data_IF_122192181860
#
_entry.id   IF_122192181860
#
_cell.length_a   1.000
_cell.length_b   1.000
_cell.length_c   1.000
_cell.angle_alpha   90.00
_cell.angle_beta   90.00
_cell.angle_gamma   90.00
#
_symmetry.space_group_name_H-M   'P 1'
#
loop_
_entity.id
_entity.type
_entity.pdbx_description
1 polymer ?
#
# COMPACT_ATOMS: atom_id res chain seq x y z
N UNK A 1 -20.26 5.43 -40.42
CA UNK A 1 -21.21 6.05 -39.28
C UNK A 1 -21.56 5.10 -38.50
N UNK A 2 -21.20 4.87 -37.67
CA UNK A 2 -21.92 3.81 -36.46
C UNK A 2 -21.51 5.02 -35.53
N UNK A 3 -22.53 5.07 -34.56
CA UNK A 3 -23.24 5.67 -33.40
C UNK A 3 -22.36 5.16 -32.18
N UNK A 4 -21.30 5.77 -31.24
CA UNK A 4 -20.87 5.27 -30.09
C UNK A 4 -22.06 4.98 -29.21
N UNK A 5 -22.08 3.65 -28.40
CA UNK A 5 -23.18 3.21 -27.84
C UNK A 5 -22.25 4.30 -26.36
N UNK A 6 -23.25 5.00 -25.77
CA UNK A 6 -23.11 5.37 -24.27
C UNK A 6 -23.00 4.09 -23.76
N UNK A 7 -22.01 3.88 -22.81
CA UNK A 7 -22.17 2.64 -21.79
C UNK A 7 -21.57 3.35 -20.60
N UNK A 8 -22.64 3.23 -20.03
CA UNK A 8 -22.57 3.89 -18.03
C UNK A 8 -21.43 3.34 -17.75
N UNK A 9 -20.43 3.94 -16.80
CA UNK A 9 -18.90 2.86 -16.24
C UNK A 9 -19.92 1.99 -15.00
N UNK A 10 -19.17 0.53 -15.50
CA UNK A 10 -19.19 -0.23 -14.22
C UNK A 10 -18.53 0.31 -13.46
N UNK A 11 -19.30 -0.58 -12.04
CA UNK A 11 -19.12 0.10 -10.41
C UNK A 11 -18.12 -0.77 -10.31
N UNK A 12 -16.52 -0.55 -10.54
CA UNK A 12 -15.67 -0.97 -10.01
C UNK A 12 -15.69 -0.84 -8.42
N UNK A 13 -15.65 -2.29 -7.81
CA UNK A 13 -15.84 -2.32 -6.24
C UNK A 13 -14.17 -2.69 -5.70
N UNK A 14 -13.50 -1.58 -5.29
CA UNK A 14 -12.38 -1.92 -4.36
C UNK A 14 -11.14 -1.19 -4.39
N UNK A 15 -11.02 0.06 -4.09
CA UNK A 15 -10.36 0.36 -2.96
C UNK A 15 -10.97 0.92 -2.12
N UNK A 16 -11.63 0.54 -0.47
CA UNK A 16 -12.62 1.06 0.03
C UNK A 16 -11.93 0.96 1.14
N UNK A 17 -10.81 2.39 1.57
CA UNK A 17 -10.70 3.42 2.17
C UNK A 17 -11.11 4.48 1.70
N UNK A 18 -12.19 4.52 2.77
CA UNK A 18 -12.82 5.82 3.03
C UNK A 18 -14.28 5.86 3.82
N UNK A 19 -15.47 4.47 3.13
CA UNK A 19 -16.46 3.97 3.71
C UNK A 19 -16.60 3.56 5.42
N UNK A 20 -16.40 4.10 5.97
CA UNK A 20 -17.14 3.85 7.79
C UNK A 20 -16.37 5.53 8.25
N UNK A 21 -16.07 6.63 8.05
CA UNK A 21 -16.27 7.59 9.03
C UNK A 21 -17.29 9.04 7.86
N UNK A 22 -18.16 9.10 8.22
CA UNK A 22 -19.05 10.34 8.17
C UNK A 22 -19.74 11.03 7.14
N UNK A 23 -20.78 10.37 7.27
CA UNK A 23 -22.40 11.25 6.19
C UNK A 23 -23.35 10.69 5.93
N UNK A 24 -23.69 10.12 7.43
CA UNK A 24 -25.28 10.07 7.49
C UNK A 24 -25.70 10.44 8.98
N UNK A 25 -25.56 11.60 9.32
CA UNK A 25 -26.75 12.01 10.32
C UNK A 25 -27.75 12.87 10.01
N UNK A 26 -29.03 11.93 9.91
CA UNK A 26 -30.13 12.39 9.68
C UNK A 26 -31.33 10.92 10.06
N UNK A 27 -31.02 9.95 11.38
CA UNK A 27 -32.00 8.78 11.56
C UNK A 27 -31.42 8.55 13.41
N UNK A 28 -32.04 8.67 14.22
CA UNK A 28 -31.86 8.07 15.61
C UNK A 28 -31.16 7.10 15.40
N UNK A 29 -30.60 6.38 16.33
CA UNK A 29 -29.59 5.53 16.47
C UNK A 29 -31.08 4.12 17.08
N UNK A 30 -31.44 3.25 16.32
CA UNK A 30 -31.74 2.23 17.07
C UNK A 30 -30.56 1.45 17.17
N UNK A 31 -30.66 0.98 18.60
CA UNK A 31 -29.32 0.30 19.99
C UNK A 31 -29.54 -0.91 18.73
N UNK A 32 -28.63 -1.33 17.75
CA UNK A 32 -28.46 -2.31 17.72
C UNK A 32 -27.63 -2.95 17.85
N UNK A 33 -27.28 -4.25 18.99
CA UNK A 33 -26.27 -4.83 18.97
C UNK A 33 -25.11 -5.37 18.19
N UNK A 34 -23.68 -5.63 17.59
CA UNK A 34 -23.82 -6.21 16.06
C UNK A 34 -24.48 -7.73 16.20
N UNK A 35 -25.04 -7.99 15.31
CA UNK A 35 -25.46 -9.06 15.00
C UNK A 35 -24.44 -10.65 15.28
N UNK A 36 -25.09 -11.36 16.47
CA UNK A 36 -24.22 -12.28 16.71
C UNK A 36 -23.70 -12.87 15.14
N UNK A 37 -22.40 -13.46 14.75
CA UNK A 37 -22.05 -14.02 13.91
C UNK A 37 -23.08 -15.76 14.25
N UNK A 38 -23.46 -16.22 12.74
CA UNK A 38 -23.97 -17.67 13.20
C UNK A 38 -23.31 -19.01 13.58
N UNK A 39 -23.07 -19.85 13.84
CA UNK A 39 -22.56 -20.93 13.82
C UNK A 39 -21.92 -21.36 12.70
N UNK A 40 -22.75 -21.20 11.69
CA UNK A 40 -22.30 -21.88 10.36
C UNK A 40 -21.19 -20.29 9.73
N UNK A 41 -21.27 -19.36 10.26
CA UNK A 41 -20.17 -17.71 9.65
C UNK A 41 -18.75 -18.41 10.31
N UNK A 42 -18.89 -19.16 11.45
CA UNK A 42 -17.82 -19.13 12.86
C UNK A 42 -17.29 -20.27 11.50
N UNK A 43 -17.78 -21.55 11.62
CA UNK A 43 -17.50 -22.39 11.12
C UNK A 43 -16.48 -22.33 10.01
N UNK A 44 -17.08 -21.63 9.02
CA UNK A 44 -16.59 -21.21 7.66
C UNK A 44 -15.03 -20.33 7.61
N UNK A 45 -15.30 -19.15 8.33
CA UNK A 45 -14.07 -18.52 8.87
C UNK A 45 -12.82 -19.80 9.83
N UNK A 46 -12.83 -20.35 10.40
CA UNK A 46 -12.45 -21.09 10.55
C UNK A 46 -11.90 -22.26 9.56
N UNK A 47 -12.60 -22.86 8.57
CA UNK A 47 -12.29 -23.54 7.58
C UNK A 47 -11.25 -22.84 6.67
N UNK A 48 -11.91 -21.33 6.28
CA UNK A 48 -10.88 -20.38 5.16
C UNK A 48 -9.31 -20.60 6.56
N UNK A 49 -9.42 -19.95 7.60
CA UNK A 49 -7.88 -20.17 8.36
C UNK A 49 -7.34 -20.97 8.07
N UNK A 50 -7.74 -22.33 8.13
CA UNK A 50 -6.88 -23.72 7.93
C UNK A 50 -6.48 -23.10 6.77
N UNK A 51 -7.18 -23.35 5.82
CA UNK A 51 -6.91 -23.53 3.94
C UNK A 51 -5.87 -22.53 3.92
N UNK A 52 -5.80 -20.98 4.47
CA UNK A 52 -4.70 -20.16 4.43
C UNK A 52 -3.39 -20.55 4.72
N UNK A 53 -3.38 -21.20 6.26
CA UNK A 53 -2.54 -21.55 6.92
C UNK A 53 -1.67 -22.84 5.87
N UNK A 54 -2.21 -23.59 5.85
CA UNK A 54 -1.83 -24.60 4.79
C UNK A 54 -1.06 -24.01 3.31
N UNK A 55 -2.12 -23.07 2.57
CA UNK A 55 -1.28 -22.43 1.52
C UNK A 55 -0.03 -21.41 2.02
N UNK A 56 -0.34 -20.67 2.80
CA UNK A 56 1.01 -20.33 3.26
C UNK A 56 2.45 -20.98 4.11
N UNK A 57 2.05 -22.09 4.69
CA UNK A 57 3.17 -23.04 5.27
C UNK A 57 3.70 -24.05 3.47
N UNK A 58 3.21 -23.83 2.51
CA UNK A 58 3.15 -24.45 1.08
C UNK A 58 4.02 -23.19 0.65
N UNK A 59 4.12 -22.22 0.76
CA UNK A 59 4.29 -21.20 -0.10
C UNK A 59 6.16 -20.35 0.99
N UNK A 60 6.02 -20.54 2.12
CA UNK A 60 7.16 -20.61 3.11
C UNK A 60 7.94 -21.73 3.10
N UNK A 61 8.14 -22.92 2.75
CA UNK A 61 8.30 -24.07 2.45
C UNK A 61 9.24 -23.56 0.58
N UNK A 62 8.77 -23.15 0.53
CA UNK A 62 9.14 -22.58 -1.32
C UNK A 62 10.31 -21.69 -1.22
N UNK A 63 9.53 -20.56 -0.18
CA UNK A 63 10.89 -19.45 0.31
C UNK A 63 12.11 -19.87 0.72
N UNK A 64 11.96 -20.66 1.66
CA UNK A 64 12.96 -21.26 3.26
C UNK A 64 13.89 -21.62 2.18
N UNK A 65 13.57 -22.29 0.90
CA UNK A 65 14.59 -23.40 -0.02
C UNK A 65 15.32 -22.06 -1.42
N UNK A 66 14.88 -21.10 -1.64
CA UNK A 66 15.50 -20.13 -2.87
C UNK A 66 16.66 -19.87 -2.53
N UNK A 67 17.23 -20.39 -3.63
CA UNK A 67 18.62 -19.81 -3.27
C UNK A 67 19.45 -19.68 -4.98
N UNK A 68 19.34 -18.28 -4.98
CA UNK A 68 20.56 -17.16 -6.40
C UNK A 68 21.81 -17.97 -6.57
N UNK A 69 21.94 -18.81 -7.48
CA UNK A 69 23.58 -18.49 -7.74
C UNK A 69 24.71 -17.38 -7.54
N UNK A 70 24.20 -16.20 -7.51
CA UNK A 70 24.64 -15.09 -7.12
C UNK A 70 25.26 -14.34 -5.86
N UNK A 71 23.69 -14.80 -5.05
CA UNK A 71 23.39 -14.44 -3.84
C UNK A 71 23.56 -14.90 -2.59
N UNK A 72 23.22 -16.56 -2.96
CA UNK A 72 23.12 -17.76 -1.84
C UNK A 72 21.73 -17.74 -1.72
N UNK A 73 21.26 -18.52 -0.19
CA UNK A 73 20.03 -18.56 0.05
C UNK A 73 19.39 -17.11 0.37
N UNK A 74 18.74 -16.90 -0.67
CA UNK A 74 18.04 -15.17 -0.92
C UNK A 74 16.80 -15.61 -0.10
N UNK A 75 16.24 -16.51 0.04
CA UNK A 75 14.58 -16.71 0.37
C UNK A 75 14.23 -16.62 1.79
N UNK A 76 15.51 -17.14 2.55
CA UNK A 76 15.60 -17.06 4.54
C UNK A 76 15.78 -15.82 4.46
N UNK A 77 17.06 -15.16 3.66
CA UNK A 77 17.21 -13.48 3.84
C UNK A 77 16.07 -12.43 3.15
N UNK A 78 15.09 -12.85 2.73
CA UNK A 78 14.10 -12.52 1.99
C UNK A 78 13.25 -12.15 3.35
N UNK A 79 12.75 -13.52 3.66
CA UNK A 79 11.81 -13.82 5.13
C UNK A 79 11.95 -13.70 6.16
N UNK A 80 13.16 -13.06 6.59
CA UNK A 80 13.58 -12.62 7.52
C UNK A 80 13.94 -10.85 7.64
N UNK A 81 13.93 -10.23 6.32
CA UNK A 81 13.77 -9.00 5.92
C UNK A 81 12.48 -8.16 6.41
N UNK A 82 11.80 -9.39 5.70
CA UNK A 82 10.06 -8.55 5.73
C UNK A 82 10.08 -9.07 7.12
N UNK A 83 9.81 -10.10 7.24
CA UNK A 83 9.25 -10.71 9.36
C UNK A 83 10.09 -9.36 10.02
N UNK A 84 10.90 -8.77 9.78
CA UNK A 84 11.56 -7.57 11.01
C UNK A 84 11.00 -6.45 10.77
N UNK A 85 10.03 -6.31 9.59
CA UNK A 85 9.65 -4.84 9.55
C UNK A 85 8.03 -4.58 9.18
N UNK A 86 7.12 -6.30 8.57
CA UNK A 86 6.06 -6.07 8.94
C UNK A 86 5.53 -5.83 10.34
N UNK A 87 4.48 -5.59 10.64
CA UNK A 87 3.45 -5.25 12.19
C UNK A 87 2.67 -6.39 12.51
N UNK A 88 1.82 -7.18 10.75
CA UNK A 88 1.03 -8.10 10.77
C UNK A 88 0.59 -8.35 9.41
N UNK A 89 0.85 -9.46 9.37
CA UNK A 89 -0.13 -10.49 8.22
C UNK A 89 -1.67 -10.91 9.22
N UNK A 90 -2.70 -10.77 8.27
CA UNK A 90 -3.73 -11.68 8.49
C UNK A 90 -5.03 -11.48 7.01
N UNK A 91 -5.89 -12.38 7.66
CA UNK A 91 -7.26 -12.68 6.30
C UNK A 91 -8.16 -11.80 6.87
N UNK A 92 -8.37 -11.18 5.02
CA UNK A 92 -9.78 -10.30 4.98
C UNK A 92 -10.13 -11.07 3.91
N UNK A 93 -11.60 -11.13 4.88
CA UNK A 93 -12.32 -11.73 3.83
C UNK A 93 -13.35 -11.57 3.04
N UNK A 94 -13.20 -10.03 3.21
CA UNK A 94 -13.83 -8.98 2.19
C UNK A 94 -12.73 -8.62 1.12
N UNK A 95 -11.52 -8.82 1.25
CA UNK A 95 -10.74 -8.29 -0.09
C UNK A 95 -10.62 -9.71 -1.06
N UNK A 96 -10.76 -9.50 -1.96
CA UNK A 96 -10.82 -10.25 -3.43
C UNK A 96 -9.47 -10.76 -3.90
N UNK A 97 -8.34 -9.92 -4.03
CA UNK A 97 -6.95 -10.13 -4.20
C UNK A 97 -5.87 -11.13 -3.18
N UNK A 98 -5.16 -11.99 -3.72
CA UNK A 98 -4.78 -12.89 -2.95
C UNK A 98 -3.99 -12.30 -1.95
N UNK A 99 -3.34 -11.18 -1.94
CA UNK A 99 -2.40 -10.28 -1.23
C UNK A 99 -2.55 -9.04 -1.22
N UNK A 100 -2.82 -8.29 -0.04
CA UNK A 100 -2.44 -6.32 -0.50
C UNK A 100 -1.73 -5.46 0.50
N UNK A 101 -1.07 -5.05 0.02
CA UNK A 101 -0.38 -4.39 0.99
C UNK A 101 -1.08 -3.04 1.98
N UNK A 102 -0.79 -2.64 2.99
CA UNK A 102 -1.22 -1.07 3.82
C UNK A 102 -0.28 -0.80 4.28
N UNK A 103 0.30 0.65 3.71
CA UNK A 103 0.99 1.13 4.07
C UNK A 103 0.38 2.66 5.57
N UNK A 104 -0.29 3.25 5.36
CA UNK A 104 -1.27 4.06 5.91
C UNK A 104 -2.66 3.90 6.43
N UNK A 105 -3.00 4.22 7.43
CA UNK A 105 -4.67 4.83 8.03
C UNK A 105 -4.74 6.19 7.89
N UNK A 106 -5.68 6.31 7.36
CA UNK A 106 -6.08 7.77 7.39
C UNK A 106 -7.61 7.95 7.38
N UNK A 107 -8.30 8.91 8.07
CA UNK A 107 -6.88 9.51 9.31
C UNK A 107 -7.00 8.14 9.79
N UNK A 108 -5.96 8.41 11.02
CA UNK A 108 -5.89 7.21 12.13
C UNK A 108 -6.82 7.94 13.17
N UNK A 109 -7.90 6.42 13.90
CA UNK A 109 -8.35 6.89 14.94
C UNK A 109 -7.73 7.01 15.98
N UNK A 110 -8.25 7.86 17.32
CA UNK A 110 -7.61 8.39 18.56
C UNK A 110 -6.47 7.47 18.92
N UNK A 111 -5.17 7.47 19.32
CA UNK A 111 -4.26 6.35 19.80
C UNK A 111 -4.00 5.53 18.86
N UNK A 112 -4.39 5.37 17.50
CA UNK A 112 -4.16 4.13 16.82
C UNK A 112 -3.29 4.71 15.76
N UNK A 113 -2.22 3.77 15.54
CA UNK A 113 -0.68 3.99 14.97
C UNK A 113 -1.21 4.48 13.44
N UNK A 114 -0.80 5.49 13.00
CA UNK A 114 -0.95 5.75 11.20
C UNK A 114 -0.28 4.68 10.44
N UNK A 115 0.89 5.14 10.79
CA UNK A 115 1.57 3.81 10.32
C UNK A 115 1.45 2.34 10.00
N UNK A 116 0.47 1.65 9.53
CA UNK A 116 0.15 -0.12 9.72
C UNK A 116 1.32 -0.90 9.24
N UNK A 117 1.77 -1.00 7.74
CA UNK A 117 2.80 -1.29 7.50
C UNK A 117 2.22 -3.34 7.65
N UNK A 118 1.13 -3.61 6.91
CA UNK A 118 0.49 -4.99 7.32
C UNK A 118 0.36 -5.62 5.65
N UNK A 119 0.17 -6.36 5.67
CA UNK A 119 -0.07 -7.36 4.50
C UNK A 119 -1.58 -7.97 4.53
N UNK A 120 -2.35 -7.97 4.15
CA UNK A 120 -3.51 -8.95 4.16
C UNK A 120 -3.54 -9.72 3.43
N UNK A 121 -4.53 -11.18 3.65
CA UNK A 121 -4.54 -12.00 2.66
C UNK A 121 -6.04 -11.95 2.26
N UNK A 122 -6.68 -12.29 0.97
CA UNK A 122 -7.76 -12.44 0.14
C UNK A 122 -8.41 -13.53 0.03
N UNK A 123 -9.69 -13.48 -0.64
CA UNK A 123 -10.30 -14.73 -1.21
C UNK A 123 -9.58 -15.45 -1.66
N UNK A 124 -9.16 -14.90 -2.73
CA UNK A 124 -8.34 -15.48 -4.23
C UNK A 124 -6.88 -16.28 -3.14
N UNK A 125 -6.23 -15.91 -2.05
CA UNK A 125 -5.45 -16.63 -1.92
C UNK A 125 -5.33 -17.89 -1.21
N UNK A 126 -6.93 -18.20 -1.04
CA UNK A 126 -7.57 -19.92 -0.63
C UNK A 126 -7.51 -20.74 -1.63
N UNK A 127 -7.45 -20.03 -2.88
CA UNK A 127 -7.47 -20.94 -3.98
C UNK A 127 -6.42 -21.83 -4.68
N UNK A 128 -4.70 -21.04 -4.21
CA UNK A 128 -3.99 -21.21 -5.36
C UNK A 128 -2.60 -20.93 -4.60
N UNK A 129 -1.53 -21.95 -4.06
CA UNK A 129 -0.29 -21.60 -3.78
C UNK A 129 0.72 -20.91 -4.53
N UNK A 130 0.89 -21.30 -5.64
CA UNK A 130 1.33 -20.41 -6.81
C UNK A 130 1.45 -19.02 -7.00
N UNK A 131 -0.56 -18.54 -6.72
CA UNK A 131 -0.78 -17.15 -7.40
C UNK A 131 -0.34 -16.67 -5.62
N UNK A 132 -0.19 -17.18 -4.40
CA UNK A 132 -0.29 -16.60 -3.36
C UNK A 132 1.22 -16.18 -3.02
N UNK A 133 2.64 -17.30 -3.78
CA UNK A 133 3.88 -16.93 -3.54
C UNK A 133 4.50 -15.42 -4.70
N UNK A 134 3.32 -15.63 -5.63
CA UNK A 134 3.59 -14.41 -6.23
C UNK A 134 2.85 -12.96 -5.30
N UNK A 135 1.85 -12.97 -5.28
CA UNK A 135 1.03 -11.96 -4.77
C UNK A 135 1.85 -11.46 -2.98
N UNK A 136 2.05 -12.63 -2.61
CA UNK A 136 2.58 -12.19 -0.70
C UNK A 136 4.12 -12.00 -0.57
N UNK A 137 5.49 -12.35 -2.05
CA UNK A 137 6.77 -11.68 -2.48
C UNK A 137 6.29 -10.16 -2.58
N UNK A 138 5.20 -9.74 -3.60
CA UNK A 138 4.99 -8.57 -3.99
C UNK A 138 4.96 -7.53 -3.11
N UNK A 139 3.62 -7.83 -2.33
CA UNK A 139 3.25 -7.14 -1.16
C UNK A 139 4.36 -7.10 0.10
N UNK A 140 5.25 -7.90 0.29
CA UNK A 140 6.70 -7.87 1.34
C UNK A 140 7.66 -6.97 0.69
N UNK A 141 7.91 -6.75 -0.37
CA UNK A 141 8.67 -5.62 -1.18
C UNK A 141 8.13 -4.44 -0.60
N UNK A 142 6.73 -4.48 -1.09
CA UNK A 142 6.23 -3.05 -0.40
C UNK A 142 6.21 -2.70 0.52
N UNK A 143 6.56 -4.14 1.83
CA UNK A 143 6.41 -3.30 2.92
C UNK A 143 8.13 -3.05 3.65
N UNK A 144 8.78 -3.44 2.31
CA UNK A 144 10.43 -3.01 2.80
C UNK A 144 10.44 -1.95 1.98
N UNK A 145 10.35 -1.72 0.78
CA UNK A 145 10.56 0.14 0.73
C UNK A 145 9.41 1.06 1.56
N UNK A 146 8.74 0.95 2.36
CA UNK A 146 8.84 1.66 3.42
C UNK A 146 9.27 1.74 4.25
N UNK A 147 10.08 0.79 4.40
CA UNK A 147 10.91 1.01 5.33
C UNK A 147 12.26 1.85 5.55
N UNK A 148 12.67 2.44 4.38
CA UNK A 148 13.89 2.54 4.04
C UNK A 148 13.40 4.34 2.96
N UNK A 149 12.39 4.04 2.47
CA UNK A 149 12.19 5.14 1.14
C UNK A 149 11.61 6.47 1.72
N UNK A 150 12.56 7.76 1.63
CA UNK A 150 11.34 8.88 2.33
C UNK A 150 10.20 9.30 1.54
N UNK A 151 10.58 9.47 0.40
CA UNK A 151 9.73 9.52 -0.66
C UNK A 151 8.03 8.64 -0.75
N UNK A 152 8.42 7.44 0.37
CA UNK A 152 6.77 6.66 0.15
C UNK A 152 6.32 7.42 1.49
N UNK A 153 6.68 7.99 2.34
CA UNK A 153 6.50 8.55 3.22
C UNK A 153 6.27 10.54 3.37
N UNK A 154 6.56 10.44 2.54
CA UNK A 154 5.79 11.94 2.09
C UNK A 154 4.47 11.71 1.37
N UNK A 155 3.71 11.06 1.68
CA UNK A 155 2.08 10.78 1.06
C UNK A 155 1.02 11.44 1.79
N UNK A 156 0.38 11.82 0.89
CA UNK A 156 -0.75 11.95 1.19
C UNK A 156 -1.75 11.57 2.38
N UNK A 157 -1.67 10.12 2.08
CA UNK A 157 -2.51 9.46 3.14
C UNK A 157 -1.65 9.33 4.57
N UNK A 158 -0.14 9.81 4.61
CA UNK A 158 0.80 9.87 6.23
C UNK A 158 0.38 10.82 6.73
N UNK A 159 -0.92 10.49 7.84
CA UNK A 159 -1.04 11.80 8.99
C UNK A 159 0.05 12.38 9.56
N UNK A 160 0.91 12.08 9.46
CA UNK A 160 2.41 12.30 10.71
C UNK A 160 3.06 13.38 10.06
N UNK A 161 2.89 13.96 8.50
CA UNK A 161 4.10 15.46 7.58
C UNK A 161 2.40 16.24 7.28
N UNK A 162 3.33 17.05 6.93
CA UNK A 162 2.50 17.92 5.61
C UNK A 162 3.47 18.52 4.72
N UNK A 163 4.77 17.55 4.71
CA UNK A 163 5.14 17.05 3.54
C UNK A 163 5.12 16.44 2.80
N UNK A 164 4.64 16.55 1.42
CA UNK A 164 4.21 15.75 0.39
C UNK A 164 4.76 16.00 -0.80
N UNK A 165 5.27 14.63 -1.61
CA UNK A 165 5.39 14.53 -3.03
C UNK A 165 4.29 15.29 -3.72
N UNK A 166 4.71 16.04 -4.91
CA UNK A 166 3.76 16.12 -6.17
C UNK A 166 2.92 15.64 -6.62
N UNK A 167 1.41 15.92 -7.17
CA UNK A 167 0.87 14.93 -7.83
C UNK A 167 1.41 14.06 -9.09
N UNK A 168 2.94 14.72 -9.71
CA UNK A 168 3.37 13.86 -11.07
C UNK A 168 4.06 13.03 -10.11
N UNK A 169 5.02 13.39 -8.96
CA UNK A 169 5.58 12.44 -8.31
C UNK A 169 4.83 11.34 -7.50
N UNK A 170 4.29 12.28 -7.13
CA UNK A 170 3.02 10.60 -6.25
C UNK A 170 2.47 9.33 -7.94
N UNK A 171 2.69 10.15 -8.89
CA UNK A 171 2.79 9.05 -9.71
C UNK A 171 3.77 8.71 -10.03
N UNK A 172 4.70 8.87 -10.00
CA UNK A 172 5.88 8.50 -10.97
C UNK A 172 6.67 7.90 -9.81
N UNK A 173 6.14 8.01 -8.31
CA UNK A 173 6.66 6.85 -6.94
C UNK A 173 6.31 5.43 -7.44
N UNK A 174 4.80 5.69 -7.14
CA UNK A 174 3.79 4.43 -7.96
C UNK A 174 3.88 3.70 -8.68
N UNK A 175 4.57 4.02 -10.00
CA UNK A 175 5.02 3.39 -11.33
C UNK A 175 6.26 2.56 -10.59
N UNK A 176 7.23 3.51 -9.84
CA UNK A 176 8.63 2.59 -9.60
C UNK A 176 8.64 1.80 -8.18
N UNK A 177 7.65 2.42 -7.37
CA UNK A 177 7.47 1.52 -6.50
C UNK A 177 6.83 0.04 -7.33
N UNK A 178 5.88 -0.17 -7.52
CA UNK A 178 5.46 -1.69 -8.73
C UNK A 178 6.38 -2.10 -9.68
N UNK A 179 6.97 -1.47 -10.48
CA UNK A 179 8.11 -2.06 -10.57
C UNK A 179 9.18 -2.65 -10.34
N UNK A 180 10.00 -1.85 -8.67
CA UNK A 180 10.42 -3.03 -7.88
C UNK A 180 9.86 -3.85 -7.27
N UNK A 181 8.59 -3.96 -6.95
CA UNK A 181 7.99 -5.26 -6.40
C UNK A 181 7.68 -6.11 -7.68
N UNK A 182 7.42 -5.51 -8.59
CA UNK A 182 7.00 -6.71 -10.05
C UNK A 182 8.27 -7.34 -10.51
N UNK A 183 9.42 -6.79 -10.49
CA UNK A 183 10.79 -7.49 -10.47
C UNK A 183 11.41 -8.18 -9.88
N UNK A 184 11.33 -7.88 -9.04
CA UNK A 184 11.71 -8.70 -7.20
C UNK A 184 10.97 -9.98 -7.17
N UNK A 185 9.66 -9.72 -7.35
CA UNK A 185 8.56 -10.73 -7.35
C UNK A 185 8.76 -11.47 -8.53
N UNK A 186 8.59 -11.79 -9.53
CA UNK A 186 9.24 -12.29 -10.50
C UNK A 186 10.64 -12.80 -10.47
N UNK A 187 11.48 -12.59 -9.48
CA UNK A 187 12.70 -13.23 -9.75
C UNK A 187 12.70 -14.10 -8.63
N UNK A 188 11.75 -13.86 -7.46
CA UNK A 188 11.50 -14.75 -6.35
C UNK A 188 10.61 -15.51 -6.94
N UNK A 189 9.48 -15.99 -7.55
CA UNK A 189 9.20 -16.61 -8.53
C UNK A 189 9.60 -17.92 -9.36
N UNK A 190 10.91 -16.50 -10.39
CA UNK A 190 11.84 -17.52 -11.26
C UNK A 190 12.69 -18.70 -10.38
N UNK A 191 13.11 -18.22 -9.24
CA UNK A 191 13.74 -19.14 -8.25
C UNK A 191 12.59 -20.54 -7.97
N UNK A 192 11.87 -20.10 -7.40
CA UNK A 192 10.54 -20.93 -7.26
C UNK A 192 10.34 -22.30 -7.87
N UNK A 193 10.28 -21.74 -9.03
CA UNK A 193 9.64 -22.20 -10.29
C UNK A 193 10.53 -23.62 -10.89
N UNK A 194 11.35 -23.48 -10.19
CA UNK A 194 12.44 -25.46 -9.85
C UNK A 194 11.79 -25.99 -8.85
N UNK A 195 11.32 -26.06 -8.22
CA UNK A 195 10.32 -26.93 -7.02
C UNK A 195 8.86 -27.06 -7.19
N UNK A 196 7.89 -25.75 -8.07
CA UNK A 196 7.09 -25.22 -8.12
C UNK A 196 6.86 -25.22 -9.49
N UNK A 197 6.79 -25.78 -11.00
CA UNK A 197 6.68 -25.15 -12.44
C UNK A 197 5.52 -24.16 -12.41
N UNK A 198 4.11 -24.87 -11.84
CA UNK A 198 3.09 -24.32 -12.21
C UNK A 198 2.67 -22.56 -11.66
N UNK A 199 4.00 -22.46 -10.65
CA UNK A 199 4.06 -20.79 -10.84
C UNK A 199 4.14 -19.97 -12.13
N UNK A 200 5.04 -20.73 -13.10
CA UNK A 200 4.93 -19.92 -14.35
C UNK A 200 3.76 -19.92 -15.08
N UNK A 201 2.94 -20.27 -15.26
CA UNK A 201 1.44 -20.37 -15.81
C UNK A 201 0.79 -19.46 -15.02
N UNK A 202 0.89 -20.13 -13.43
CA UNK A 202 -0.33 -18.95 -12.94
C UNK A 202 -0.27 -17.66 -12.92
N UNK A 203 1.54 -17.49 -13.07
CA UNK A 203 1.67 -15.62 -13.23
C UNK A 203 2.13 -15.58 -14.52
N UNK A 204 1.78 -16.12 -15.20
CA UNK A 204 1.85 -15.22 -16.92
C UNK A 204 1.33 -14.05 -17.14
N UNK A 205 0.09 -13.81 -16.23
CA UNK A 205 -0.79 -12.49 -16.84
C UNK A 205 -0.16 -11.59 -15.60
N UNK A 206 0.89 -11.69 -14.84
CA UNK A 206 1.05 -10.76 -13.78
C UNK A 206 1.94 -9.42 -14.82
N UNK A 207 2.06 -8.32 -14.57
CA UNK A 207 2.53 -6.97 -14.93
C UNK A 207 4.13 -7.35 -15.33
N UNK A 208 4.97 -8.12 -14.45
CA UNK A 208 6.29 -8.74 -14.87
C UNK A 208 5.98 -10.31 -14.64
N UNK A 209 5.76 -11.25 -16.39
CA UNK A 209 5.58 -12.15 -15.89
C UNK A 209 6.85 -12.96 -15.83
N UNK A 210 6.72 -14.24 -15.02
CA UNK A 210 7.75 -14.72 -14.64
C UNK A 210 8.91 -15.29 -15.92
N UNK A 211 8.47 -15.81 -16.57
CA UNK A 211 8.60 -16.79 -18.26
C UNK A 211 9.75 -14.82 -18.58
N UNK A 212 9.06 -14.08 -18.98
CA UNK A 212 10.07 -12.73 -19.27
C UNK A 212 11.20 -12.19 -18.61
N UNK A 213 10.89 -12.65 -16.93
CA UNK A 213 11.94 -11.99 -15.94
C UNK A 213 12.85 -13.63 -16.04
N UNK A 214 12.60 -14.68 -16.20
CA UNK A 214 13.70 -15.83 -16.76
C UNK A 214 14.03 -15.45 -18.03
N UNK A 215 13.47 -15.18 -19.01
CA UNK A 215 14.30 -14.58 -20.23
C UNK A 215 15.44 -13.79 -20.66
N UNK A 216 14.60 -12.49 -19.33
CA UNK A 216 15.84 -11.17 -19.63
C UNK A 216 16.64 -11.87 -18.89
N UNK A 217 17.09 -12.47 -17.72
CA UNK A 217 18.41 -13.23 -16.83
C UNK A 217 19.03 -13.88 -17.64
N UNK A 218 18.60 -14.54 -18.47
CA UNK A 218 19.46 -15.32 -19.47
C UNK A 218 20.00 -14.93 -20.40
N UNK A 219 19.74 -13.54 -20.60
CA UNK A 219 20.43 -12.89 -21.98
C UNK A 219 21.50 -11.42 -20.74
N UNK A 220 20.64 -11.79 -19.69
CA UNK A 220 21.56 -10.18 -19.26
C UNK A 220 22.91 -10.58 -18.76
N UNK A 221 24.22 -9.99 -18.38
CA UNK A 221 25.35 -9.70 -18.17
C UNK A 221 25.57 -10.75 -16.47
N UNK A 222 24.56 -9.77 -15.52
CA UNK A 222 24.25 -9.98 -13.94
C UNK A 222 22.92 -9.89 -13.68
N UNK A 223 22.90 -9.99 -12.60
CA UNK A 223 21.52 -10.11 -11.72
C UNK A 223 21.26 -8.47 -11.87
N UNK A 224 22.40 -7.69 -11.74
CA UNK A 224 21.63 -6.18 -11.62
C UNK A 224 21.16 -5.80 -13.12
N UNK A 225 22.14 -6.05 -14.47
CA UNK A 225 21.45 -6.26 -15.25
C UNK A 225 20.02 -6.46 -16.17
N UNK A 226 19.63 -7.72 -15.37
CA UNK A 226 18.70 -7.77 -15.19
C UNK A 226 17.36 -7.42 -14.62
N UNK A 227 17.97 -7.31 -13.40
CA UNK A 227 17.17 -6.55 -12.87
C UNK A 227 16.46 -4.86 -13.59
N UNK A 228 17.44 -4.46 -14.24
CA UNK A 228 17.08 -2.70 -14.72
C UNK A 228 17.06 -3.31 -15.79
N UNK A 229 16.80 -4.53 -16.44
CA UNK A 229 15.99 -4.36 -18.01
C UNK A 229 14.75 -5.02 -17.77
N UNK A 230 14.49 -5.53 -17.13
CA UNK A 230 12.79 -5.97 -16.69
C UNK A 230 11.96 -4.94 -16.10
N UNK A 231 12.96 -4.00 -14.94
CA UNK A 231 12.12 -2.61 -14.67
C UNK A 231 11.68 -1.93 -15.90
N UNK A 232 12.70 -1.94 -17.13
CA UNK A 232 12.52 -0.90 -18.00
C UNK A 232 10.98 -1.48 -18.66
N UNK A 233 11.16 -3.01 -18.95
CA UNK A 233 9.92 -3.19 -19.91
C UNK A 233 8.57 -4.01 -19.41
N UNK A 234 8.76 -3.63 -17.79
CA UNK A 234 7.73 -3.97 -16.98
C UNK A 234 6.53 -2.79 -17.43
N UNK A 235 6.74 -1.85 -17.36
CA UNK A 235 5.81 -0.45 -17.72
C UNK A 235 5.34 -1.11 -19.00
N UNK A 236 5.86 -1.19 -20.01
CA UNK A 236 5.34 -1.64 -21.33
C UNK A 236 4.05 -2.52 -21.69
N UNK A 237 4.77 -3.48 -21.04
CA UNK A 237 4.09 -5.07 -20.82
C UNK A 237 2.54 -4.35 -20.54
N UNK A 238 1.83 -5.72 -21.16
CA UNK A 238 0.14 -5.77 -21.23
C UNK A 238 0.46 -6.73 -20.05
N UNK A 239 -0.66 -6.18 -18.99
CA UNK A 239 -0.70 -7.46 -18.21
C UNK A 239 -2.13 -7.01 -17.47
N UNK A 240 -2.74 -8.10 -16.56
CA UNK A 240 -3.89 -8.13 -15.66
C UNK A 240 -3.51 -8.04 -14.31
N UNK A 241 -4.06 -6.75 -13.34
CA UNK A 241 -4.14 -6.82 -11.83
C UNK A 241 -4.66 -7.86 -11.07
N UNK A 242 -5.83 -8.47 -11.51
CA UNK A 242 -6.62 -9.14 -10.77
C UNK A 242 -7.20 -10.40 -11.72
N UNK A 243 -7.49 -11.33 -11.96
CA UNK A 243 -8.02 -12.74 -12.41
C UNK A 243 -8.91 -12.45 -13.56
N UNK A 244 -10.12 -11.15 -13.20
CA UNK A 244 -10.97 -10.83 -14.16
C UNK A 244 -10.56 -9.65 -14.57
N UNK A 245 -10.04 -8.62 -14.53
CA UNK A 245 -9.46 -7.30 -15.17
C UNK A 245 -9.16 -7.46 -16.66
N UNK A 246 -9.47 -6.18 -17.43
CA UNK A 246 -8.93 -5.82 -18.54
C UNK A 246 -7.56 -5.90 -18.75
N UNK A 247 -7.16 -6.68 -19.88
CA UNK A 247 -5.31 -6.51 -20.01
C UNK A 247 -5.33 -4.76 -20.38
N UNK A 248 -4.43 -4.38 -20.01
CA UNK A 248 -3.96 -3.05 -20.17
C UNK A 248 -2.85 -2.69 -20.04
N UNK A 249 -2.46 -1.52 -20.39
CA UNK A 249 -0.71 -1.23 -20.12
C UNK A 249 -0.53 -0.66 -19.05
N UNK A 250 0.38 -1.23 -18.28
CA UNK A 250 0.48 -1.68 -16.75
C UNK A 250 0.57 -0.01 -16.55
N UNK A 251 1.65 0.78 -17.24
CA UNK A 251 1.71 1.98 -16.49
C UNK A 251 0.63 2.87 -16.51
N UNK A 252 -0.24 3.00 -17.85
CA UNK A 252 -1.59 3.73 -17.79
C UNK A 252 -2.61 3.41 -16.70
N UNK A 253 -2.78 1.83 -16.20
CA UNK A 253 -3.60 1.98 -15.10
C UNK A 253 -3.08 2.28 -14.14
N UNK A 254 -1.70 2.15 -13.62
CA UNK A 254 -0.61 2.73 -12.80
C UNK A 254 -1.47 4.27 -12.77
N UNK A 255 -1.05 5.06 -13.72
CA UNK A 255 -1.35 5.97 -13.56
C UNK A 255 -2.80 6.99 -13.13
N UNK A 256 -3.66 6.57 -13.98
CA UNK A 256 -5.29 6.42 -13.72
C UNK A 256 -5.32 6.36 -11.95
N UNK A 257 -5.22 5.13 -11.38
CA UNK A 257 -5.42 4.76 -10.01
C UNK A 257 -4.89 6.18 -9.31
N UNK A 258 -3.42 5.90 -9.59
CA UNK A 258 -2.57 6.93 -8.36
C UNK A 258 -3.68 8.42 -8.53
N UNK A 259 -3.60 9.02 -10.06
CA UNK A 259 -4.25 10.56 -10.04
C UNK A 259 -5.34 10.35 -8.90
N UNK A 260 -6.31 9.34 -9.13
CA UNK A 260 -7.93 9.42 -8.58
C UNK A 260 -7.47 9.07 -6.73
N UNK A 261 -6.83 8.43 -6.18
CA UNK A 261 -5.99 8.41 -5.15
C UNK A 261 -5.55 9.83 -5.09
N UNK A 262 -4.77 10.64 -5.56
CA UNK A 262 -4.30 11.73 -4.61
C UNK A 262 -5.49 12.80 -4.88
N UNK A 263 -5.91 12.54 -5.65
CA UNK A 263 -6.68 13.82 -5.64
C UNK A 263 -8.12 13.54 -4.54
N UNK A 264 -8.46 12.52 -4.68
CA UNK A 264 -9.30 12.05 -3.14
C UNK A 264 -8.29 12.57 -1.91
N UNK A 265 -7.31 12.47 -1.79
CA UNK A 265 -6.92 12.29 -0.41
C UNK A 265 -6.51 13.53 -0.41
N UNK A 266 -6.15 14.78 -1.31
CA UNK A 266 -5.65 15.93 -1.18
C UNK A 266 -7.10 16.65 -1.13
N UNK A 267 -8.17 16.20 -1.17
CA UNK A 267 -9.54 17.03 -1.26
C UNK A 267 -9.75 16.51 0.36
N UNK A 268 -9.48 15.11 1.38
CA UNK A 268 -10.16 15.13 2.64
C UNK A 268 -8.20 15.97 3.35
N UNK A 269 -6.77 15.79 2.68
CA UNK A 269 -6.09 16.85 3.64
C UNK A 269 -6.76 18.56 3.54
N UNK A 270 -7.01 18.80 2.53
CA UNK A 270 -7.05 20.09 2.43
C UNK A 270 -8.16 21.00 3.30
N UNK A 271 -9.62 19.75 3.18
CA UNK A 271 -10.86 20.18 4.10
C UNK A 271 -10.43 20.15 5.46
N UNK A 272 -9.36 19.34 6.16
CA UNK A 272 -9.11 18.75 7.27
C UNK A 272 -7.65 19.98 7.68
N UNK A 273 -7.26 20.66 6.79
CA UNK A 273 -5.89 21.08 7.38
C UNK A 273 -5.97 22.38 8.48
N UNK A 274 -5.68 22.54 10.16
CA UNK A 274 -5.85 22.66 10.61
C UNK A 274 -5.46 24.30 10.91
N UNK A 275 -5.77 25.50 11.14
CA UNK A 275 -5.68 27.17 10.92
C UNK A 275 -3.84 27.14 11.83
N UNK A 276 -3.20 27.70 10.67
CA UNK A 276 -1.78 27.85 10.65
C UNK A 276 -1.21 26.59 10.00
N UNK A 277 -1.90 25.99 9.55
CA UNK A 277 -0.90 24.45 9.08
C UNK A 277 -0.46 24.83 7.15
N UNK A 278 -0.09 24.27 6.84
CA UNK A 278 0.39 24.65 5.49
C UNK A 278 1.03 23.48 4.63
N UNK A 279 0.42 22.37 3.32
CA UNK A 279 1.26 21.65 3.09
C UNK A 279 2.38 21.98 2.04
N UNK A 280 3.63 21.32 2.51
CA UNK A 280 4.96 21.27 1.96
C UNK A 280 5.02 21.17 0.52
N UNK A 281 4.80 20.96 -0.72
CA UNK A 281 5.09 19.79 -1.68
C UNK A 281 6.42 20.16 -2.41
N UNK A 282 6.81 18.82 -2.46
CA UNK A 282 7.82 18.65 -2.71
C UNK A 282 8.05 17.68 -4.32
N UNK A 283 9.25 17.94 -4.73
CA UNK A 283 9.99 16.72 -6.02
C UNK A 283 10.55 15.58 -5.53
N UNK A 284 10.45 14.97 -6.73
CA UNK A 284 11.61 13.57 -6.02
C UNK A 284 12.93 13.70 -7.01
N UNK A 285 14.29 13.61 -6.61
CA UNK A 285 15.21 13.14 -7.57
C UNK A 285 15.32 11.77 -7.34
N UNK A 286 16.72 11.52 -7.90
CA UNK A 286 16.96 10.43 -8.23
C UNK A 286 17.30 9.20 -7.31
N UNK A 287 17.73 10.21 -6.55
CA UNK A 287 18.00 9.34 -4.93
C UNK A 287 16.67 8.93 -4.36
N UNK A 288 15.50 9.76 -4.49
CA UNK A 288 14.36 9.17 -3.91
C UNK A 288 14.17 7.73 -4.88
N UNK A 289 14.34 7.54 -5.80
CA UNK A 289 13.87 6.69 -6.81
C UNK A 289 15.16 5.15 -6.30
N UNK A 290 16.20 5.64 -6.07
CA UNK A 290 17.33 4.80 -5.41
C UNK A 290 16.64 4.12 -4.39
N UNK A 291 16.46 5.00 -3.44
CA UNK A 291 15.75 4.82 -1.96
C UNK A 291 14.81 3.30 -2.32
N UNK A 292 13.95 4.06 -3.44
CA UNK A 292 12.66 2.60 -3.37
C UNK A 292 13.31 1.74 -4.15
N UNK A 293 13.90 1.33 -4.70
CA UNK A 293 14.61 0.19 -5.45
C UNK A 293 15.72 -0.59 -4.63
N UNK A 294 15.84 0.00 -3.68
CA UNK A 294 16.93 -0.54 -2.38
C UNK A 294 16.17 -1.22 -1.39
N UNK A 295 15.28 -1.96 -1.63
CA UNK A 295 14.52 -2.34 -0.75
C UNK A 295 15.09 -4.00 -0.31
N UNK A 296 15.87 -4.54 -1.16
CA UNK A 296 15.80 -6.17 -0.95
C UNK A 296 16.26 -6.80 -2.71
N UNK A 297 18.32 -7.08 -2.13
CA UNK A 297 18.25 -8.02 -3.43
C UNK A 297 19.45 -6.64 -3.99
N UNK A 298 19.56 -6.69 -5.42
CA UNK A 298 19.84 -5.50 -6.50
C UNK A 298 19.22 -4.63 -6.30
N UNK A 299 19.53 -3.61 -6.32
CA UNK A 299 18.52 -2.45 -7.16
C UNK A 299 17.95 -2.26 -8.65
N UNK A 300 16.34 -2.37 -8.31
CA UNK A 300 16.29 -2.46 -9.71
C UNK A 300 16.27 -1.31 -10.65
N UNK A 301 16.88 0.01 -9.85
CA UNK A 301 16.77 0.79 -10.87
C UNK A 301 18.57 1.51 -11.14
N UNK A 302 18.67 2.09 -12.40
CA UNK A 302 20.36 2.52 -12.62
C UNK A 302 20.95 2.84 -11.62
N UNK A 303 22.06 2.51 -11.28
CA UNK A 303 23.45 3.10 -10.06
C UNK A 303 22.97 4.66 -9.95
N UNK A 304 22.79 5.30 -11.06
CA UNK A 304 23.54 6.96 -11.70
C UNK A 304 22.08 7.88 -11.08
N UNK A 305 22.42 8.15 -9.98
CA UNK A 305 20.83 9.30 -9.33
C UNK A 305 20.48 10.55 -10.58
N UNK A 306 21.41 10.89 -10.76
CA UNK A 306 21.49 11.97 -12.34
C UNK A 306 20.43 11.53 -13.33
N UNK A 307 20.71 10.01 -13.91
CA UNK A 307 19.90 9.39 -15.01
C UNK A 307 18.36 10.15 -14.99
N UNK A 308 18.13 10.69 -15.74
CA UNK A 308 16.80 11.49 -16.28
C UNK A 308 15.69 10.83 -16.06
N UNK A 309 15.91 9.12 -16.43
CA UNK A 309 14.81 8.41 -16.79
C UNK A 309 14.29 7.76 -15.02
N UNK A 310 15.19 8.21 -14.14
CA UNK A 310 14.53 7.76 -12.72
C UNK A 310 13.33 8.79 -12.72
N UNK A 311 13.34 10.20 -12.82
CA UNK A 311 12.74 10.62 -12.40
C UNK A 311 11.67 11.76 -13.34
N UNK A 312 11.48 10.61 -14.62
CA UNK A 312 10.61 10.71 -16.04
C UNK A 312 9.55 9.73 -16.12
N UNK A 313 7.92 10.12 -16.61
CA UNK A 313 7.33 9.55 -16.96
C UNK A 313 7.26 9.20 -18.25
N UNK A 314 7.62 7.96 -18.85
CA UNK A 314 7.78 7.69 -20.21
C UNK A 314 6.66 8.16 -21.04
N UNK A 315 5.63 7.39 -20.54
CA UNK A 315 4.42 7.10 -20.77
C UNK A 315 3.02 7.66 -20.34
N UNK A 316 3.18 9.21 -20.25
CA UNK A 316 2.39 9.67 -19.51
C UNK A 316 0.75 10.25 -20.73
N UNK A 317 -0.15 9.48 -20.33
CA UNK A 317 -0.98 10.25 -21.34
C UNK A 317 -1.56 11.24 -21.11
N UNK A 318 -1.74 12.04 -22.40
CA UNK A 318 -2.23 13.23 -22.62
C UNK A 318 -3.38 13.64 -21.15
N UNK A 319 -4.34 12.68 -21.27
CA UNK A 319 -5.34 12.93 -20.54
C UNK A 319 -5.15 12.76 -19.07
N UNK A 320 -4.42 11.89 -18.37
CA UNK A 320 -3.70 11.71 -17.20
C UNK A 320 -2.43 12.89 -16.74
N UNK A 321 -1.71 13.85 -18.20
CA UNK A 321 -0.94 15.04 -17.78
C UNK A 321 -2.10 16.15 -17.83
N UNK A 322 -3.18 16.34 -18.39
CA UNK A 322 -4.10 17.23 -18.06
C UNK A 322 -4.84 17.13 -16.52
N UNK A 323 -5.06 15.78 -16.32
CA UNK A 323 -5.64 15.62 -14.58
C UNK A 323 -4.23 16.64 -13.53
N UNK A 324 -3.52 16.28 -13.70
CA UNK A 324 -1.98 16.23 -12.73
C UNK A 324 -2.36 18.15 -12.62
N UNK A 325 -2.78 18.78 -14.15
CA UNK A 325 -2.32 20.08 -13.92
C UNK A 325 -3.89 20.63 -13.80
N UNK A 326 -5.01 19.60 -13.39
CA UNK A 326 -6.15 20.22 -13.06
C UNK A 326 -6.26 20.25 -11.52
N UNK A 327 -5.20 19.30 -11.19
CA UNK A 327 -4.82 18.70 -9.53
C UNK A 327 -4.10 20.23 -8.84
N UNK A 328 -3.27 20.29 -9.49
CA UNK A 328 -2.25 21.39 -9.34
C UNK A 328 -2.96 22.56 -9.20
N UNK A 329 -3.71 22.96 -9.97
CA UNK A 329 -4.63 24.36 -10.37
C UNK A 329 -5.51 24.26 -8.55
N UNK A 330 -6.24 23.10 -8.95
CA UNK A 330 -7.33 23.15 -7.91
C UNK A 330 -6.79 23.31 -6.26
N UNK A 331 -5.43 23.01 -5.88
CA UNK A 331 -4.79 22.67 -4.61
C UNK A 331 -4.02 24.17 -4.40
N UNK A 332 -3.52 24.93 -6.00
CA UNK A 332 -2.62 25.96 -5.95
C UNK A 332 -0.90 25.54 -5.44
N UNK A 333 -1.06 24.05 -6.49
CA UNK A 333 0.58 23.33 -6.39
C UNK A 333 1.09 24.02 -7.47
N UNK A 334 2.62 24.69 -7.22
CA UNK A 334 3.20 25.14 -7.84
C UNK A 334 3.92 23.99 -8.84
N UNK A 335 4.01 24.35 -10.52
CA UNK A 335 4.81 23.33 -11.39
C UNK A 335 5.92 22.63 -10.80
N UNK A 336 5.78 21.26 -10.89
CA UNK A 336 7.09 20.34 -10.34
C UNK A 336 8.56 21.14 -10.41
N UNK A 337 8.55 21.66 -11.40
CA UNK A 337 10.12 22.10 -11.77
C UNK A 337 10.45 23.33 -10.64
N UNK A 338 9.79 23.88 -9.85
CA UNK A 338 9.69 24.97 -9.00
C UNK A 338 9.79 24.82 -7.64
N UNK A 339 8.92 22.90 -8.01
CA UNK A 339 8.88 22.43 -5.90
C UNK A 339 10.37 22.19 -5.42
N UNK A 340 10.78 22.27 -4.21
CA UNK A 340 11.91 21.97 -3.65
C UNK A 340 11.83 20.53 -3.51
N UNK A 341 13.14 20.12 -3.56
CA UNK A 341 13.17 18.30 -3.29
C UNK A 341 13.37 18.07 -1.92
N UNK A 342 12.85 16.75 -1.56
CA UNK A 342 12.77 16.02 -0.74
C UNK A 342 13.91 16.50 0.43
N UNK A 343 15.33 16.48 -0.07
CA UNK A 343 16.08 16.94 0.83
C UNK A 343 16.54 18.47 1.05
N UNK A 344 15.55 19.20 0.15
CA UNK A 344 15.73 20.53 0.12
C UNK A 344 14.75 21.11 1.48
N UNK A 345 13.62 20.17 1.47
CA UNK A 345 12.59 20.31 2.14
C UNK A 345 12.60 20.17 3.89
N UNK A 346 13.85 18.79 3.73
CA UNK A 346 13.85 18.34 4.79
C UNK A 346 15.43 18.93 5.38
N UNK A 347 16.38 19.83 5.06
CA UNK A 347 17.04 20.94 5.32
C UNK A 347 16.10 21.92 5.90
N UNK A 348 15.24 22.60 5.15
CA UNK A 348 14.41 23.23 5.94
C UNK A 348 13.43 23.69 6.94
N UNK A 349 13.38 22.01 7.22
CA UNK A 349 12.26 21.80 8.56
C UNK A 349 13.53 21.00 9.45
N UNK A 350 14.73 21.13 9.21
CA UNK A 350 15.66 20.87 10.37
C UNK A 350 15.69 19.48 10.48
N UNK A 351 15.20 18.44 10.15
CA UNK A 351 15.23 17.12 9.80
C UNK A 351 15.93 16.38 8.87
N UNK A 352 15.76 15.04 9.17
CA UNK A 352 16.78 14.13 8.12
C UNK A 352 15.50 12.81 7.51
N UNK A 353 16.66 12.34 6.83
CA UNK A 353 15.24 11.02 5.98
C UNK A 353 15.22 10.38 7.09
N UNK A 354 16.07 9.88 8.16
CA UNK A 354 15.90 9.00 8.62
C UNK A 354 14.93 9.12 10.22
N UNK A 355 15.11 10.28 10.60
CA UNK A 355 14.29 11.09 12.00
C UNK A 355 12.68 11.39 10.76
N UNK A 356 12.70 11.59 9.66
CA UNK A 356 11.20 11.48 8.84
C UNK A 356 10.66 10.48 9.05
N UNK A 357 10.84 9.51 8.43
CA UNK A 357 10.63 7.74 8.60
C UNK A 357 10.15 7.60 9.87
N UNK A 358 11.39 7.29 10.87
CA UNK A 358 10.77 7.53 12.16
C UNK A 358 9.94 8.17 12.53
N UNK A 359 9.60 9.42 12.59
CA UNK A 359 8.18 10.19 13.14
C UNK A 359 7.49 9.73 12.51
N UNK A 360 7.28 9.35 10.97
CA UNK A 360 6.38 8.79 10.36
C UNK A 360 5.44 7.56 11.23
N UNK A 361 5.98 7.06 11.23
CA UNK A 361 6.03 4.99 11.72
C UNK A 361 5.69 5.34 13.20
N UNK A 362 6.30 6.41 14.00
CA UNK A 362 5.44 6.06 15.11
C UNK A 362 4.24 7.02 16.08
N UNK A 363 3.96 7.92 14.75
CA UNK A 363 2.29 8.90 15.09
C UNK A 363 1.68 7.89 15.08
N UNK A 364 0.72 8.93 15.88
CA UNK A 364 -0.29 7.94 16.58
C UNK A 364 -1.10 9.35 16.03
N UNK A 365 -2.79 8.70 15.63
CA UNK A 365 -3.88 9.44 15.50
C UNK A 365 -4.63 10.44 17.07
N UNK A 366 -4.75 12.05 16.62
CA UNK A 366 -4.95 12.83 18.04
C UNK A 366 -6.25 12.40 18.71
N UNK A 367 -5.88 12.54 20.27
CA UNK A 367 -6.94 11.98 20.82
C UNK A 367 -8.10 11.96 20.72
N UNK A 368 -8.73 11.43 21.18
CA UNK A 368 -10.52 12.38 21.15
C UNK A 368 -10.73 13.28 21.91
N UNK A 369 -11.03 14.43 21.43
CA UNK A 369 -11.54 16.03 22.16
C UNK A 369 -12.44 15.47 23.25
N UNK A 370 -11.69 15.84 25.00
CA UNK A 370 -12.24 15.62 25.60
C UNK A 370 -14.14 15.88 25.39
N UNK A 371 -15.07 15.23 26.46
CA UNK A 371 -15.81 15.62 26.14
C UNK A 371 -16.51 16.74 26.78
N UNK A 372 -16.94 18.02 26.27
CA UNK A 372 -17.21 19.05 26.81
C UNK A 372 -18.15 18.91 27.68
N UNK A 373 -18.14 19.02 29.12
CA UNK A 373 -18.74 18.78 29.89
C UNK A 373 -19.52 19.79 29.88
N UNK A 374 -20.55 20.01 29.58
CA UNK A 374 -21.71 20.64 29.45
C UNK A 374 -22.51 20.27 30.45
N UNK A 375 -22.38 21.90 31.45
CA UNK A 375 -22.86 21.47 33.13
C UNK A 375 -24.38 20.87 32.68
N UNK A 376 -24.23 19.72 33.64
CA UNK A 376 -25.89 19.26 33.92
C UNK A 376 -26.84 20.08 34.19
N UNK A 377 -27.67 20.90 33.83
CA UNK A 377 -28.59 21.70 34.10
C UNK A 377 -29.64 20.92 35.29
N UNK A 378 -29.16 21.29 36.45
CA UNK A 378 -29.67 21.07 37.20
C UNK A 378 -31.25 20.79 37.38
N UNK A 379 -32.04 19.63 36.88
CA UNK A 379 -33.56 19.48 37.17
C UNK A 379 -33.62 18.09 37.60
N UNK A 380 -33.56 17.77 38.88
CA UNK A 380 -34.02 16.44 39.71
C UNK A 380 -35.41 15.68 39.13
N UNK A 381 -35.59 14.44 39.48
CA UNK A 381 -36.51 14.36 40.56
C UNK A 381 -36.35 13.30 41.23
N UNK A 382 -36.22 13.80 42.68
CA UNK A 382 -35.96 12.41 43.73
C UNK A 382 -36.57 11.56 43.92
N UNK A 383 -35.44 11.17 44.55
CA UNK A 383 -36.01 9.65 45.62
C UNK A 383 -35.83 8.25 44.67
N UNK A 384 -35.10 6.90 45.39
CA UNK A 384 -35.09 6.78 46.93
C UNK A 384 -33.74 5.73 46.80
N UNK A 385 -33.32 6.48 47.87
CA UNK A 385 -31.75 5.69 48.46
C UNK A 385 -32.69 4.29 49.41
N UNK A 386 -31.92 3.39 48.57
CA UNK A 386 -31.88 1.94 49.76
C UNK A 386 -30.30 1.52 50.22
N UNK A 387 -30.31 2.06 51.32
CA UNK A 387 -28.94 1.16 51.52
C UNK A 387 -28.63 -0.08 52.28
N UNK A 388 -28.16 -1.39 51.48
CA UNK A 388 -27.92 -2.64 51.88
C UNK A 388 -25.95 -2.76 51.39
N UNK A 389 -25.61 -3.54 52.90
CA UNK A 389 -24.18 -3.43 52.83
C UNK A 389 -23.27 -4.79 52.09
N UNK A 390 -22.37 -4.70 51.41
CA UNK A 390 -21.46 -6.07 51.20
C UNK A 390 -21.23 -6.92 52.28
N UNK A 391 -21.44 -8.24 52.00
CA UNK A 391 -20.35 -9.03 52.38
C UNK A 391 -19.93 -10.06 51.45
N UNK A 392 -19.17 -11.11 51.41
CA UNK A 392 -17.58 -11.12 52.28
C UNK A 392 -16.65 -11.60 51.60
N UNK A 393 -15.12 -11.87 51.72
CA UNK A 393 -14.50 -12.57 51.29
C UNK A 393 -14.66 -14.19 51.35
N UNK A 394 -14.38 -15.03 50.77
CA UNK A 394 -13.53 -16.26 50.67
C UNK A 394 -12.63 -16.54 49.64
N UNK A 395 -11.32 -17.04 50.48
CA UNK A 395 -10.32 -17.61 49.11
C UNK A 395 -10.64 -19.17 49.52
N UNK A 396 -10.46 -19.56 47.95
CA UNK A 396 -9.91 -20.71 47.89
C UNK A 396 -9.14 -20.48 46.32
#
# INVERSE_FOLDING_TARGET
MVEPVKKEPAEDTELRDGKNAAGDAASAPETGTPAEKSPEDIAREEEQRAQMVQQLTTVDGWMERLHDPALGGVGLAFLKAAGSVLKREDIDFDMKPSAGYHSFIYPPKPGQDSFSNYVLYGAEALENAERLMGARTHEFVHALQYQTAAALHADPFNAATNIMVSPYDYLLRKERLEQDAYVKGAWLCALAAADAPDIVKVMESSPLPVSTFQNIRAQSADLTDAFEKAARDCRNLLGVWTKDAEKTVIADDWHARAIDEYERMMKYRHDNLQAGETLTFVRMDGADILEIGASFGPNTFVADAHNKSLTEIENLSPAHAQKIAEIEKKYSIAPRASLPTLSEAFAAAGTTRADFIAHSKTYKGPAAPAEKNTPANDTAPVQQQNTGPRPGAHAL
#
